data_IF_693327102072
#
_entry.id   IF_693327102072
#
_cell.length_a   1.000
_cell.length_b   1.000
_cell.length_c   1.000
_cell.angle_alpha   90.00
_cell.angle_beta   90.00
_cell.angle_gamma   90.00
#
_symmetry.space_group_name_H-M   'P 1'
#
loop_
_entity.id
_entity.type
_entity.pdbx_description
1 polymer ?
#
# COMPACT_ATOMS: atom_id res chain seq x y z
N UNK A 1 -1.75 -6.24 6.21
CA UNK A 1 -2.34 -5.59 5.01
C UNK A 1 -3.81 -5.89 5.46
N UNK A 2 -4.52 -4.91 3.88
CA UNK A 2 -5.99 -4.76 4.27
C UNK A 2 -6.49 -5.30 2.93
N UNK A 3 -7.33 -6.54 2.67
CA UNK A 3 -7.37 -6.59 1.68
C UNK A 3 -9.20 -6.48 1.17
N UNK A 4 -10.22 -6.33 1.59
CA UNK A 4 -11.95 -5.85 1.73
C UNK A 4 -12.17 -4.61 2.67
N UNK A 5 -11.90 -3.89 1.88
CA UNK A 5 -12.40 -2.37 2.46
C UNK A 5 -13.85 -2.77 3.39
N UNK A 6 -14.70 -3.25 2.71
CA UNK A 6 -16.07 -3.63 4.13
C UNK A 6 -15.80 -4.46 4.91
N UNK A 7 -14.69 -5.18 5.40
CA UNK A 7 -14.87 -5.96 6.18
C UNK A 7 -14.07 -5.50 7.32
N UNK A 8 -14.91 -4.71 8.31
CA UNK A 8 -13.84 -4.52 9.80
C UNK A 8 -13.37 -5.14 10.22
N UNK A 9 -12.23 -5.24 10.29
CA UNK A 9 -10.89 -6.14 11.00
C UNK A 9 -10.76 -6.00 12.05
N UNK A 10 -10.33 -7.19 13.02
CA UNK A 10 -9.89 -7.12 14.24
C UNK A 10 -8.56 -6.17 14.04
N UNK A 11 -8.13 -5.41 15.41
CA UNK A 11 -6.71 -4.95 14.85
C UNK A 11 -6.16 -6.03 15.55
N UNK A 12 -4.74 -5.85 14.35
CA UNK A 12 -3.36 -6.85 14.95
C UNK A 12 -2.75 -6.31 16.50
N UNK A 13 -2.54 -5.19 16.68
CA UNK A 13 -2.27 -4.92 17.95
C UNK A 13 -3.14 -3.71 18.55
N UNK A 14 -3.13 -3.94 19.76
CA UNK A 14 -4.50 -3.33 20.48
C UNK A 14 -3.65 -1.58 20.60
N UNK A 15 -4.83 -0.23 20.74
CA UNK A 15 -4.38 0.72 20.61
C UNK A 15 -3.58 0.85 21.81
N UNK A 16 -2.62 1.88 21.74
CA UNK A 16 -1.92 2.54 22.73
C UNK A 16 -2.60 3.18 23.16
N UNK A 17 -2.69 3.01 25.04
CA UNK A 17 -3.13 4.60 25.55
C UNK A 17 -2.73 5.31 25.74
N UNK A 18 -2.85 6.60 25.20
CA UNK A 18 -1.65 7.93 25.30
C UNK A 18 -2.51 9.46 25.70
N UNK A 19 -1.74 9.71 26.91
CA UNK A 19 -2.37 10.50 27.86
C UNK A 19 -2.25 12.45 26.53
N UNK A 20 -3.21 12.69 27.11
CA UNK A 20 -3.13 14.33 26.48
C UNK A 20 -2.13 15.31 26.63
N UNK A 21 -1.69 15.21 27.88
CA UNK A 21 -0.49 15.53 27.66
C UNK A 21 0.92 15.01 27.42
N UNK A 22 1.04 13.55 27.08
CA UNK A 22 1.74 12.85 26.27
C UNK A 22 2.01 13.40 24.59
N UNK A 23 0.93 13.46 23.94
CA UNK A 23 0.92 14.42 23.08
C UNK A 23 0.82 15.97 22.76
N UNK A 24 0.66 16.19 23.81
CA UNK A 24 1.20 17.98 24.04
C UNK A 24 2.68 17.55 23.98
N UNK A 25 3.04 17.02 24.61
CA UNK A 25 4.57 17.09 24.54
C UNK A 25 4.99 17.00 23.58
N UNK A 26 5.35 16.10 22.82
CA UNK A 26 5.54 15.45 21.48
C UNK A 26 5.54 16.31 20.54
N UNK A 27 4.06 17.03 20.06
CA UNK A 27 3.82 18.62 19.17
C UNK A 27 4.10 19.59 19.80
N UNK A 28 5.03 20.05 21.00
CA UNK A 28 5.29 20.84 21.39
C UNK A 28 4.65 22.10 21.36
N UNK A 29 3.22 21.48 22.30
CA UNK A 29 2.15 22.84 22.16
C UNK A 29 0.83 22.62 23.00
N UNK A 30 0.07 23.51 23.38
CA UNK A 30 -1.58 23.22 24.22
C UNK A 30 -2.60 22.53 23.21
N UNK A 31 -2.83 21.79 23.52
CA UNK A 31 -4.02 20.82 22.71
C UNK A 31 -5.43 21.78 22.44
N UNK A 32 -6.10 21.75 21.76
CA UNK A 32 -7.11 21.89 21.25
C UNK A 32 -7.80 20.91 21.00
N UNK A 33 -7.68 19.63 20.42
CA UNK A 33 -7.99 18.55 20.71
C UNK A 33 -7.59 17.31 19.55
N UNK A 34 -7.24 16.58 20.66
CA UNK A 34 -6.65 14.79 19.93
C UNK A 34 -8.15 14.08 20.18
N UNK A 35 -7.88 13.29 18.75
CA UNK A 35 -8.78 12.15 18.10
C UNK A 35 -7.96 10.78 18.10
N UNK A 36 -8.11 9.73 18.01
CA UNK A 36 -8.01 8.90 17.44
C UNK A 36 -8.50 8.46 15.98
N UNK A 37 -7.46 8.13 15.11
CA UNK A 37 -7.61 8.07 13.89
C UNK A 37 -8.29 6.59 13.70
N UNK A 38 -9.40 6.54 13.47
CA UNK A 38 -10.04 5.02 12.97
C UNK A 38 -9.58 4.48 11.40
N UNK A 39 -9.48 3.25 12.04
CA UNK A 39 -9.30 2.03 10.65
C UNK A 39 -7.87 1.73 10.54
N UNK A 40 -6.88 1.89 11.46
CA UNK A 40 -5.10 1.66 11.61
C UNK A 40 -5.29 0.32 11.87
N UNK A 41 -5.09 -1.17 11.66
CA UNK A 41 -4.62 -2.44 11.88
C UNK A 41 -3.53 -2.41 12.87
N UNK A 42 -2.74 -1.71 12.77
CA UNK A 42 -1.10 -1.80 13.63
C UNK A 42 -0.73 -0.69 14.39
N UNK A 43 -0.94 0.02 14.07
CA UNK A 43 -0.24 1.40 14.88
C UNK A 43 -1.24 2.39 15.33
N UNK A 44 -1.14 3.11 15.99
CA UNK A 44 -1.67 4.31 17.26
C UNK A 44 -1.64 5.61 16.55
N UNK A 45 -2.48 6.17 15.55
CA UNK A 45 -2.65 7.86 14.81
C UNK A 45 -3.50 8.46 16.07
N UNK A 46 -3.38 9.53 16.34
CA UNK A 46 -3.59 10.55 17.08
C UNK A 46 -4.12 11.62 15.98
N UNK A 47 -5.07 12.40 15.14
CA UNK A 47 -5.22 13.96 14.80
C UNK A 47 -5.10 14.67 15.80
N UNK A 48 -4.07 15.52 16.03
CA UNK A 48 -3.87 16.48 17.20
C UNK A 48 -3.91 17.88 16.45
N UNK A 49 -4.78 18.73 16.57
CA UNK A 49 -4.65 20.10 16.71
C UNK A 49 -4.16 21.02 18.26
N UNK A 50 -3.76 21.88 18.12
CA UNK A 50 -3.09 22.83 18.61
C UNK A 50 -3.93 24.40 19.05
N UNK A 51 -3.07 24.67 19.75
CA UNK A 51 -3.94 26.20 20.24
C UNK A 51 -3.58 27.48 19.00
N UNK A 52 -2.36 27.06 18.54
CA UNK A 52 -1.81 28.29 17.02
C UNK A 52 -2.60 27.48 15.93
N UNK A 53 -3.71 26.51 15.81
CA UNK A 53 -4.30 25.89 14.85
C UNK A 53 -3.43 25.34 13.70
N UNK A 54 -2.63 24.28 13.84
CA UNK A 54 -1.77 23.78 13.45
C UNK A 54 -2.32 22.49 13.88
N UNK A 55 -2.59 21.36 12.30
CA UNK A 55 -2.69 20.03 13.12
C UNK A 55 -1.78 18.81 12.49
N UNK A 56 -1.94 18.33 13.59
CA UNK A 56 -0.52 16.80 13.31
C UNK A 56 -1.32 15.83 13.40
N UNK A 57 -0.42 14.75 12.64
CA UNK A 57 -0.55 13.11 12.79
C UNK A 57 0.77 12.92 13.93
N UNK A 58 0.20 12.21 15.01
CA UNK A 58 0.94 11.44 15.25
C UNK A 58 1.17 10.08 15.77
N UNK A 59 1.80 9.06 15.19
CA UNK A 59 2.18 8.00 15.20
C UNK A 59 2.84 7.41 16.10
N UNK A 60 2.44 6.38 16.86
CA UNK A 60 2.80 5.69 17.90
C UNK A 60 3.07 4.07 17.16
N UNK A 61 4.29 3.22 16.70
CA UNK A 61 4.46 1.94 16.41
C UNK A 61 4.69 1.23 17.61
N UNK A 62 2.95 0.21 17.34
CA UNK A 62 3.11 -1.28 17.92
C UNK A 62 4.11 -2.39 17.47
N UNK A 63 4.22 -2.23 15.82
CA UNK A 63 4.86 -3.11 15.14
C UNK A 63 6.00 -3.29 15.66
N UNK A 64 7.19 -2.49 16.22
CA UNK A 64 8.44 -2.62 17.05
C UNK A 64 9.63 -1.44 15.81
N UNK A 65 10.38 -1.58 16.31
CA UNK A 65 12.14 -0.61 15.71
C UNK A 65 12.13 -0.87 14.23
N UNK A 66 11.77 -1.78 13.91
CA UNK A 66 11.68 -1.66 11.78
C UNK A 66 10.59 -1.09 11.28
N UNK A 67 9.66 -1.30 11.67
CA UNK A 67 8.83 -0.68 11.37
C UNK A 67 8.73 0.95 11.22
N UNK A 68 9.00 1.70 12.25
CA UNK A 68 9.32 2.93 12.53
C UNK A 68 10.76 3.40 12.00
N UNK A 69 11.61 2.57 11.87
CA UNK A 69 13.42 2.86 11.27
C UNK A 69 12.88 3.32 9.91
N UNK A 70 12.07 2.40 9.13
CA UNK A 70 11.58 2.00 7.61
C UNK A 70 11.23 3.39 7.48
N UNK A 71 9.68 3.67 8.06
CA UNK A 71 8.78 4.58 8.05
C UNK A 71 9.51 6.21 7.87
N UNK A 72 10.41 5.85 9.04
CA UNK A 72 11.22 7.13 9.18
C UNK A 72 12.26 7.41 7.93
N UNK A 73 13.12 6.60 7.98
CA UNK A 73 14.26 6.57 6.53
C UNK A 73 13.34 7.21 5.78
N UNK A 74 12.02 6.07 4.99
CA UNK A 74 11.51 6.94 3.99
C UNK A 74 10.84 7.78 3.33
N UNK A 75 10.17 8.22 4.49
CA UNK A 75 9.55 9.84 4.84
C UNK A 75 11.01 10.48 4.49
N UNK A 76 12.35 10.22 5.32
CA UNK A 76 13.27 11.57 5.19
C UNK A 76 14.10 11.56 3.66
N UNK A 77 13.98 10.29 2.84
CA UNK A 77 14.90 10.25 1.76
C UNK A 77 13.25 10.90 0.45
N UNK A 78 12.50 10.44 1.02
CA UNK A 78 11.28 11.21 -0.55
C UNK A 78 10.71 12.27 -0.05
N UNK A 79 11.09 13.41 1.07
CA UNK A 79 11.00 14.72 1.19
C UNK A 79 11.25 15.43 -0.03
N UNK A 80 9.75 16.38 -0.52
CA UNK A 80 10.24 17.18 -1.44
C UNK A 80 9.98 16.21 -2.79
N UNK A 81 10.28 14.95 -3.44
CA UNK A 81 9.97 14.60 -4.34
C UNK A 81 8.46 14.26 -4.54
N UNK A 82 7.96 13.39 -3.39
CA UNK A 82 6.21 12.54 -3.84
C UNK A 82 5.54 13.44 -2.57
N UNK A 83 4.34 13.32 -2.77
CA UNK A 83 3.05 14.02 -2.04
C UNK A 83 3.02 13.03 -0.50
N UNK A 84 4.50 13.18 0.44
CA UNK A 84 4.07 12.38 1.56
C UNK A 84 4.68 12.97 2.63
N UNK A 85 3.71 12.12 3.85
CA UNK A 85 3.55 13.12 5.40
C UNK A 85 5.43 13.71 5.51
N UNK A 86 4.84 15.44 5.82
CA UNK A 86 6.00 15.77 6.17
C UNK A 86 6.80 15.63 7.73
N UNK A 87 7.67 14.94 7.95
CA UNK A 87 7.90 14.78 9.07
C UNK A 87 8.41 16.13 10.32
N UNK A 88 7.76 16.38 11.00
CA UNK A 88 7.92 17.52 12.12
C UNK A 88 8.85 17.19 13.43
N UNK A 89 8.43 16.03 14.09
CA UNK A 89 9.40 16.22 15.16
C UNK A 89 9.53 14.23 15.05
N UNK A 90 10.32 13.63 16.09
CA UNK A 90 10.80 12.35 16.54
C UNK A 90 10.92 12.06 17.64
N UNK A 91 10.22 11.43 18.81
CA UNK A 91 10.55 11.04 19.76
C UNK A 91 10.82 8.98 19.14
N UNK A 92 12.30 8.93 19.16
CA UNK A 92 13.09 7.60 19.03
C UNK A 92 12.78 6.67 20.03
N UNK A 93 13.12 7.11 21.46
CA UNK A 93 12.92 6.28 22.20
C UNK A 93 11.82 5.85 22.58
N UNK A 94 10.65 6.66 22.13
CA UNK A 94 8.88 5.87 22.24
C UNK A 94 8.39 5.29 20.86
N UNK A 95 9.70 5.41 20.12
CA UNK A 95 8.87 5.34 18.39
C UNK A 95 8.19 6.34 18.07
N UNK A 96 7.86 7.23 18.09
CA UNK A 96 7.08 7.96 17.96
C UNK A 96 7.39 9.08 16.83
N UNK A 97 6.43 9.17 15.16
CA UNK A 97 6.99 10.44 14.38
C UNK A 97 5.83 11.05 14.02
N UNK A 98 5.66 12.43 14.78
CA UNK A 98 4.92 13.55 14.51
C UNK A 98 5.25 14.30 12.58
N UNK A 99 4.04 14.28 12.63
CA UNK A 99 4.25 15.00 10.87
C UNK A 99 2.64 15.53 10.63
N UNK A 100 3.14 16.99 10.01
CA UNK A 100 1.84 17.68 9.13
C UNK A 100 0.72 16.71 9.26
N UNK A 101 -0.38 17.13 9.04
CA UNK A 101 -1.95 16.60 9.01
C UNK A 101 -1.84 16.70 7.66
N UNK A 102 -2.51 15.85 6.48
CA UNK A 102 -2.72 15.09 5.37
C UNK A 102 -3.78 15.60 5.39
N UNK A 103 -4.72 16.56 4.64
CA UNK A 103 -6.38 16.99 4.79
C UNK A 103 -6.92 15.77 3.17
N UNK A 104 -7.69 15.25 3.27
CA UNK A 104 -8.30 14.44 2.20
C UNK A 104 -9.27 13.30 2.67
N UNK A 105 -9.38 12.56 1.66
CA UNK A 105 -10.05 10.90 1.74
C UNK A 105 -9.46 9.84 1.34
N UNK A 106 -9.51 9.17 1.45
CA UNK A 106 -8.29 8.02 0.84
C UNK A 106 -8.98 7.96 -0.71
N UNK A 107 -8.28 7.34 -1.78
CA UNK A 107 -8.74 7.27 -2.66
C UNK A 107 -10.13 5.94 -3.07
N UNK A 108 -9.80 4.86 -2.03
CA UNK A 108 -11.10 3.76 -2.07
C UNK A 108 -12.05 4.85 -1.22
N UNK A 109 -12.34 5.90 -0.44
CA UNK A 109 -13.58 6.09 -0.03
C UNK A 109 -14.35 7.27 -0.78
N UNK A 110 -13.07 8.23 -1.69
CA UNK A 110 -13.52 8.55 -3.01
C UNK A 110 -14.17 7.63 -4.15
N UNK A 111 -13.58 6.84 -4.37
CA UNK A 111 -14.38 5.38 -5.12
C UNK A 111 -16.09 5.05 -4.97
N UNK A 112 -15.79 4.90 -3.21
CA UNK A 112 -17.16 4.31 -2.49
C UNK A 112 -17.74 5.77 -2.60
N UNK A 113 -17.85 6.38 -2.27
CA UNK A 113 -18.67 7.83 -2.47
C UNK A 113 -19.68 8.17 -3.73
N UNK A 114 -19.07 7.27 -4.70
CA UNK A 114 -19.06 7.13 -6.16
C UNK A 114 -19.31 8.38 -6.76
N UNK A 115 -17.64 8.94 -6.78
CA UNK A 115 -17.05 9.99 -7.61
C UNK A 115 -16.17 9.61 -8.27
N UNK A 116 -16.85 9.25 -9.50
CA UNK A 116 -16.44 8.22 -10.22
C UNK A 116 -15.70 8.94 -11.67
N UNK A 117 -16.34 10.53 -12.01
CA UNK A 117 -15.21 11.02 -12.34
C UNK A 117 -13.63 11.88 -11.76
N UNK A 118 -14.28 11.56 -10.83
CA UNK A 118 -12.93 12.25 -9.98
C UNK A 118 -12.02 11.11 -9.92
N UNK A 119 -12.66 9.71 -9.71
CA UNK A 119 -11.58 8.49 -9.47
C UNK A 119 -10.80 8.33 -11.07
N UNK A 120 -11.51 8.75 -12.15
CA UNK A 120 -11.05 8.28 -13.18
C UNK A 120 -10.41 9.53 -13.77
N UNK A 121 -10.18 10.78 -13.45
CA UNK A 121 -9.20 11.81 -13.59
C UNK A 121 -7.95 11.89 -12.74
N UNK A 122 -7.77 10.86 -11.77
CA UNK A 122 -6.57 10.28 -10.53
C UNK A 122 -5.65 9.40 -11.24
N UNK A 123 -6.50 9.00 -12.66
CA UNK A 123 -5.72 7.44 -12.90
C UNK A 123 -4.28 7.98 -13.81
N UNK A 124 -3.63 9.03 -14.30
CA UNK A 124 -2.58 9.31 -15.14
C UNK A 124 -1.70 10.18 -13.95
N UNK A 125 -2.66 11.15 -12.96
CA UNK A 125 -1.59 11.67 -12.03
C UNK A 125 -0.87 10.52 -10.97
N UNK A 126 -1.59 9.34 -11.08
CA UNK A 126 -1.11 8.03 -9.98
C UNK A 126 0.09 7.37 -10.77
N UNK A 127 0.18 6.81 -11.85
CA UNK A 127 0.86 6.77 -12.81
C UNK A 127 2.56 7.29 -12.97
N UNK A 128 1.98 9.31 -13.19
CA UNK A 128 3.26 9.65 -12.77
C UNK A 128 3.67 9.49 -11.19
N UNK A 129 2.78 9.57 -9.89
CA UNK A 129 3.50 9.26 -9.10
C UNK A 129 4.56 8.13 -9.04
N UNK A 130 3.76 6.56 -9.26
CA UNK A 130 4.32 5.40 -9.15
C UNK A 130 5.82 5.75 -10.48
N UNK A 131 5.78 6.16 -11.46
CA UNK A 131 6.97 6.32 -12.21
C UNK A 131 7.99 7.16 -11.51
N UNK A 132 7.56 8.30 -10.77
CA UNK A 132 8.59 9.03 -9.83
C UNK A 132 9.12 8.12 -8.77
N UNK A 133 8.17 7.43 -8.37
CA UNK A 133 8.61 6.36 -7.20
C UNK A 133 9.65 5.01 -7.85
N UNK A 134 9.05 4.63 -9.13
CA UNK A 134 10.17 3.71 -9.92
C UNK A 134 11.61 4.22 -10.12
N UNK A 135 11.42 6.01 -10.16
CA UNK A 135 13.02 6.12 -10.29
C UNK A 135 13.97 6.83 -9.04
N UNK A 136 13.30 6.57 -8.32
CA UNK A 136 13.83 6.61 -6.89
C UNK A 136 15.21 5.50 -6.88
N UNK A 137 16.21 5.53 -6.62
CA UNK A 137 17.41 4.70 -6.20
C UNK A 137 16.71 3.57 -5.24
N UNK A 138 16.82 2.34 -5.19
CA UNK A 138 17.33 1.17 -4.56
C UNK A 138 17.81 1.73 -3.12
N UNK A 139 17.21 1.18 -1.84
CA UNK A 139 18.08 1.41 -1.14
C UNK A 139 19.33 0.12 -0.40
N UNK A 140 18.65 -1.03 -1.01
CA UNK A 140 19.04 -2.29 -0.95
C UNK A 140 19.17 -3.35 -2.43
N UNK A 141 19.70 -4.22 -2.32
CA UNK A 141 19.88 -5.25 -3.77
C UNK A 141 18.45 -5.56 -3.02
N UNK A 142 17.46 -6.17 -4.42
CA UNK A 142 16.58 -6.74 -4.16
C UNK A 142 16.72 -8.17 -5.25
N UNK A 143 16.03 -9.59 -4.71
CA UNK A 143 16.30 -11.09 -4.73
C UNK A 143 14.89 -11.37 -4.65
N UNK A 144 13.82 -11.37 -5.80
CA UNK A 144 13.12 -12.28 -6.01
C UNK A 144 12.69 -13.74 -5.96
N UNK A 145 14.15 -14.27 -6.00
CA UNK A 145 14.24 -15.99 -6.08
C UNK A 145 13.22 -16.11 -4.85
N UNK A 146 13.80 -15.56 -3.81
CA UNK A 146 13.43 -15.97 -2.35
C UNK A 146 12.04 -16.02 -2.20
N UNK A 147 10.90 -14.81 -2.19
CA UNK A 147 9.62 -14.36 -2.72
C UNK A 147 8.95 -15.94 -3.25
N UNK A 148 9.69 -16.17 -4.62
CA UNK A 148 9.31 -17.33 -4.83
C UNK A 148 9.16 -18.55 -4.74
N UNK A 149 10.09 -18.68 -4.22
CA UNK A 149 10.36 -19.86 -3.96
C UNK A 149 9.82 -20.46 -2.63
N UNK A 150 9.69 -19.15 -1.41
CA UNK A 150 8.84 -19.42 -0.52
C UNK A 150 7.29 -19.68 -0.82
N UNK A 151 6.92 -19.00 -2.06
CA UNK A 151 5.40 -18.93 -2.49
C UNK A 151 5.05 -20.45 -3.38
N UNK A 152 5.93 -20.84 -3.83
CA UNK A 152 6.49 -22.49 -4.26
C UNK A 152 5.47 -23.32 -3.49
N UNK A 153 6.73 -23.61 -2.33
CA UNK A 153 6.39 -24.44 -1.41
C UNK A 153 5.39 -24.06 -0.30
N UNK A 154 4.67 -23.10 -0.60
CA UNK A 154 3.16 -22.53 0.41
C UNK A 154 2.13 -23.29 -0.75
N UNK A 155 2.30 -22.84 -1.94
CA UNK A 155 1.31 -23.71 -2.92
C UNK A 155 1.46 -24.98 -3.45
N UNK A 156 2.70 -25.64 -2.72
CA UNK A 156 3.27 -27.12 -2.71
C UNK A 156 2.21 -28.06 -1.96
N UNK A 157 2.45 -27.79 -0.48
CA UNK A 157 2.03 -28.18 0.70
C UNK A 157 1.33 -27.40 2.09
N UNK A 158 2.37 -26.10 1.78
CA UNK A 158 2.00 -25.32 2.75
C UNK A 158 0.26 -24.71 3.13
N UNK A 159 -0.32 -24.03 3.86
CA UNK A 159 -1.67 -23.96 4.39
C UNK A 159 -2.62 -23.20 2.89
N UNK A 160 -1.72 -22.05 2.61
CA UNK A 160 -2.15 -21.65 1.58
C UNK A 160 -2.88 -22.72 0.40
N UNK A 161 -1.72 -23.78 0.08
CA UNK A 161 -2.70 -24.64 -0.62
C UNK A 161 -4.30 -25.48 -0.18
N UNK A 162 -4.34 -25.54 1.41
CA UNK A 162 -5.32 -26.05 1.96
C UNK A 162 -6.35 -25.35 1.62
N UNK A 163 -6.73 -23.74 2.10
CA UNK A 163 -7.10 -22.67 1.74
C UNK A 163 -7.39 -22.12 0.29
N UNK A 164 -6.69 -22.95 -0.34
CA UNK A 164 -6.94 -22.38 -2.28
C UNK A 164 -8.01 -23.45 -2.94
N UNK A 165 -7.48 -24.37 -2.10
CA UNK A 165 -7.49 -25.83 -2.76
C UNK A 165 -6.80 -26.47 -3.95
N UNK A 166 -6.21 -27.44 -4.46
CA UNK A 166 -5.70 -28.24 -5.41
C UNK A 166 -5.49 -27.38 -6.26
N UNK A 167 -6.71 -27.58 -7.27
CA UNK A 167 -6.62 -27.26 -8.62
C UNK A 167 -6.12 -25.45 -8.69
N UNK A 168 -6.74 -24.84 -7.85
CA UNK A 168 -6.35 -23.15 -7.69
C UNK A 168 -4.84 -23.35 -7.27
N UNK A 169 -4.21 -23.59 -6.54
CA UNK A 169 -3.01 -23.61 -5.85
C UNK A 169 -2.06 -24.35 -7.62
N UNK A 170 -2.51 -25.47 -7.90
CA UNK A 170 -1.94 -25.56 -9.46
C UNK A 170 -1.50 -24.69 -10.10
N UNK A 171 -2.99 -24.06 -10.22
CA UNK A 171 -3.21 -23.43 -11.51
C UNK A 171 -2.18 -21.97 -11.19
N UNK A 172 -2.47 -21.63 -9.86
CA UNK A 172 -1.46 -20.02 -9.66
C UNK A 172 -0.16 -20.57 -9.88
N UNK A 173 -0.02 -21.30 -9.25
CA UNK A 173 2.18 -22.03 -9.50
C UNK A 173 2.19 -21.84 -10.98
N UNK A 174 1.30 -22.51 -11.64
CA UNK A 174 1.80 -22.19 -13.23
C UNK A 174 1.67 -21.14 -13.94
N UNK A 175 0.87 -20.21 -13.45
CA UNK A 175 0.93 -18.87 -13.99
C UNK A 175 2.25 -18.00 -13.24
N UNK A 176 2.83 -18.13 -12.18
CA UNK A 176 3.77 -17.44 -11.21
C UNK A 176 5.08 -17.98 -11.97
N UNK A 177 5.70 -19.53 -12.54
CA UNK A 177 6.34 -19.74 -13.28
C UNK A 177 6.61 -19.07 -14.81
N UNK A 178 5.49 -19.16 -15.13
CA UNK A 178 5.51 -18.84 -16.27
C UNK A 178 5.64 -17.24 -16.69
N UNK A 179 5.08 -16.42 -15.31
CA UNK A 179 5.38 -14.86 -15.27
C UNK A 179 6.76 -14.88 -15.05
N UNK A 180 7.89 -15.43 -14.07
CA UNK A 180 9.21 -14.99 -13.35
C UNK A 180 10.09 -14.31 -14.32
N UNK A 181 10.21 -14.25 -15.28
CA UNK A 181 11.31 -13.50 -16.38
C UNK A 181 10.66 -12.00 -16.22
N UNK A 182 8.73 -11.69 -16.17
CA UNK A 182 8.28 -10.77 -15.98
C UNK A 182 8.42 -9.85 -15.16
N UNK A 183 8.13 -10.71 -13.56
CA UNK A 183 8.04 -10.53 -12.45
C UNK A 183 9.31 -9.28 -11.91
N UNK A 184 10.43 -9.15 -12.39
CA UNK A 184 11.80 -8.54 -12.06
C UNK A 184 11.68 -7.31 -13.33
N UNK A 185 10.54 -6.98 -13.93
CA UNK A 185 10.86 -5.73 -15.15
C UNK A 185 11.06 -4.57 -14.06
N UNK A 186 11.98 -4.28 -14.99
CA UNK A 186 12.80 -2.82 -14.74
C UNK A 186 13.52 -2.66 -13.95
N UNK A 187 14.37 -1.46 -13.86
CA UNK A 187 15.22 -1.01 -12.34
C UNK A 187 14.95 -1.42 -11.02
N UNK A 188 15.53 -1.67 -10.93
CA UNK A 188 15.04 -2.54 -9.01
C UNK A 188 15.30 -0.29 -8.15
N UNK A 189 13.96 -0.29 -7.55
CA UNK A 189 13.57 0.97 -7.29
C UNK A 189 13.16 1.02 -5.77
N UNK A 190 13.12 1.51 -4.72
CA UNK A 190 12.42 1.63 -3.60
C UNK A 190 10.99 1.99 -4.06
N UNK A 191 10.03 0.64 -3.27
CA UNK A 191 8.83 0.25 -3.35
C UNK A 191 8.42 0.84 -1.76
N UNK A 192 6.77 0.92 -2.06
CA UNK A 192 5.72 1.71 -1.01
C UNK A 192 5.77 0.16 -0.22
N UNK A 193 5.63 -0.87 -0.69
CA UNK A 193 5.25 -2.74 -0.16
C UNK A 193 3.48 -2.44 -0.15
N UNK A 194 3.23 -1.68 0.64
CA UNK A 194 1.75 -2.02 0.81
C UNK A 194 0.86 -0.68 0.03
N UNK A 195 1.29 -0.47 -1.48
CA UNK A 195 0.31 0.49 -2.33
C UNK A 195 -0.71 0.44 -2.10
N UNK A 196 -2.26 0.67 -1.61
CA UNK A 196 -3.16 0.80 -2.05
C UNK A 196 -4.08 1.79 -1.91
N UNK A 197 -5.15 1.87 -2.44
CA UNK A 197 -6.28 2.72 -2.37
C UNK A 197 -6.64 3.60 -1.03
N UNK A 198 -6.32 3.02 -0.37
CA UNK A 198 -6.84 3.50 1.44
C UNK A 198 -5.28 4.24 1.77
N UNK A 199 -3.97 3.82 1.11
CA UNK A 199 -2.36 4.67 1.58
C UNK A 199 -2.44 5.79 0.43
N UNK A 200 -3.59 5.78 -0.62
CA UNK A 200 -3.52 7.40 -1.29
C UNK A 200 -4.80 8.07 -0.99
N UNK A 201 -4.31 9.43 -0.49
CA UNK A 201 -5.12 10.65 -0.02
C UNK A 201 -5.39 11.25 -1.46
N UNK A 202 -6.69 11.56 -1.43
CA UNK A 202 -6.72 12.72 -2.18
C UNK A 202 -7.51 13.72 -1.79
N UNK A 203 -7.46 15.52 -2.32
CA UNK A 203 -8.30 16.43 -1.84
C UNK A 203 -8.39 17.06 -2.95
N UNK A 204 -9.92 17.95 -2.73
CA UNK A 204 -10.44 18.92 -4.08
C UNK A 204 -9.54 20.39 -3.55
N UNK A 205 -9.17 20.32 -4.98
CA UNK A 205 -8.38 21.87 -5.24
C UNK A 205 -8.63 22.61 -6.68
N UNK A 206 -9.45 23.81 -5.56
CA UNK A 206 -10.01 24.63 -7.26
C UNK A 206 -11.42 23.31 -7.38
N UNK A 207 -11.40 23.44 -8.73
CA UNK A 207 -11.89 22.24 -9.64
C UNK A 207 -12.07 21.16 -10.05
N UNK A 208 -10.75 20.67 -9.87
CA UNK A 208 -10.74 18.67 -9.51
C UNK A 208 -10.18 18.81 -8.38
N UNK A 209 -9.27 17.10 -8.61
CA UNK A 209 -9.42 16.32 -7.38
C UNK A 209 -7.83 16.42 -7.67
N UNK A 210 -6.87 15.93 -6.76
CA UNK A 210 -5.02 15.95 -6.63
C UNK A 210 -4.93 14.55 -5.78
N UNK A 211 -4.15 14.31 -5.67
CA UNK A 211 -3.07 12.96 -4.85
C UNK A 211 -2.68 14.17 -4.25
N UNK A 212 -3.10 13.95 -2.80
CA UNK A 212 -2.40 15.17 -1.84
C UNK A 212 -1.83 14.28 -0.71
N UNK A 213 -1.31 12.89 -0.53
CA UNK A 213 -0.47 12.30 -0.05
C UNK A 213 -0.50 10.72 -0.29
N UNK A 214 0.65 10.13 0.20
CA UNK A 214 0.65 9.20 -0.18
C UNK A 214 1.40 8.85 1.40
N UNK A 215 0.48 7.44 2.17
CA UNK A 215 1.12 7.85 3.84
C UNK A 215 0.90 6.20 3.98
N UNK A 216 1.53 5.93 5.02
CA UNK A 216 1.92 4.38 5.91
C UNK A 216 2.94 3.51 4.97
N UNK A 217 4.03 4.46 5.10
CA UNK A 217 5.66 4.05 4.58
C UNK A 217 5.85 2.94 5.22
N UNK A 218 5.78 2.27 6.35
CA UNK A 218 6.50 1.38 7.47
C UNK A 218 6.62 -0.16 6.74
N UNK A 219 6.18 -0.22 5.95
CA UNK A 219 6.43 -1.41 4.38
C UNK A 219 7.58 -1.05 3.65
N UNK A 220 7.89 -0.01 3.60
CA UNK A 220 8.73 0.16 2.43
C UNK A 220 10.10 -0.56 2.10
N UNK A 221 10.33 -1.09 0.99
CA UNK A 221 11.46 -1.75 0.62
C UNK A 221 11.65 -1.34 -0.31
N UNK A 222 12.92 -2.63 -1.07
CA UNK A 222 13.78 -2.37 -2.92
C UNK A 222 12.48 -3.81 -3.23
N UNK A 223 12.38 -3.16 -4.06
CA UNK A 223 11.83 -4.36 -5.19
C UNK A 223 11.55 -3.78 -6.80
N UNK A 224 10.73 -4.23 -7.70
CA UNK A 224 10.50 -4.11 -9.02
C UNK A 224 9.40 -3.11 -8.92
N UNK A 225 9.25 -2.02 -10.04
CA UNK A 225 8.47 -1.47 -9.81
C UNK A 225 6.78 -1.82 -10.40
N UNK A 226 6.82 -3.36 -10.87
CA UNK A 226 5.51 -3.64 -10.61
C UNK A 226 5.03 -4.38 -9.37
N UNK A 227 5.64 -4.21 -8.23
CA UNK A 227 5.00 -4.59 -7.11
C UNK A 227 4.14 -3.48 -6.57
N UNK A 228 4.51 -2.10 -6.02
CA UNK A 228 3.63 -1.50 -6.05
C UNK A 228 2.41 -1.25 -7.31
N UNK A 229 2.08 -1.03 -8.75
CA UNK A 229 1.52 -1.52 -9.38
C UNK A 229 -0.05 -2.84 -9.14
N UNK A 230 0.91 -3.97 -9.01
CA UNK A 230 0.17 -4.88 -8.49
C UNK A 230 -0.55 -4.67 -7.44
N UNK A 231 -0.23 -4.16 -6.08
CA UNK A 231 -1.13 -3.80 -4.93
C UNK A 231 -1.88 -3.00 -4.87
N UNK A 232 -1.74 -1.85 -6.06
CA UNK A 232 -2.57 -0.59 -6.62
C UNK A 232 -3.67 -1.42 -7.37
N UNK A 233 -3.71 -2.38 -8.30
CA UNK A 233 -4.04 -2.99 -8.91
C UNK A 233 -5.20 -4.31 -8.68
N UNK A 234 -4.60 -4.55 -7.12
CA UNK A 234 -4.89 -5.60 -6.61
C UNK A 234 -6.73 -6.08 -6.92
N UNK A 235 -7.52 -5.31 -6.83
CA UNK A 235 -8.68 -5.32 -7.29
C UNK A 235 -9.06 -5.06 -8.48
N UNK A 236 -8.76 -5.35 -9.37
CA UNK A 236 -8.81 -5.64 -10.90
C UNK A 236 -10.23 -4.87 -11.48
N UNK A 237 -11.40 -5.04 -11.08
CA UNK A 237 -12.46 -4.66 -11.15
C UNK A 237 -12.59 -3.40 -10.96
N UNK A 238 -12.19 -2.47 -10.24
CA UNK A 238 -11.76 -1.43 -9.86
C UNK A 238 -11.83 -0.34 -10.86
N UNK A 239 -10.86 -0.92 -12.00
CA UNK A 239 -10.18 -0.33 -13.04
C UNK A 239 -10.87 -0.53 -14.36
N UNK A 240 -11.35 0.54 -15.26
CA UNK A 240 -12.25 -0.03 -16.53
C UNK A 240 -10.48 0.32 -17.71
N UNK A 241 -11.03 -0.39 -18.49
CA UNK A 241 -10.21 0.15 -19.86
C UNK A 241 -9.43 1.40 -20.12
N UNK A 242 -10.18 2.51 -19.95
CA UNK A 242 -9.96 4.14 -19.94
C UNK A 242 -8.47 4.34 -18.79
N UNK A 243 -9.15 3.91 -17.22
CA UNK A 243 -8.31 4.45 -16.07
C UNK A 243 -6.38 3.58 -16.37
N UNK A 244 -7.03 2.38 -17.11
CA UNK A 244 -5.63 1.75 -17.25
C UNK A 244 -5.00 2.40 -18.20
N UNK A 245 -5.38 3.21 -19.28
CA UNK A 245 -4.68 3.63 -20.40
C UNK A 245 -4.13 4.81 -19.50
N UNK A 246 -5.07 5.36 -18.67
CA UNK A 246 -4.84 6.92 -17.97
C UNK A 246 -3.34 6.67 -17.39
N UNK A 247 -3.34 5.75 -16.30
CA UNK A 247 -2.17 5.24 -15.77
C UNK A 247 -1.10 4.90 -16.41
N UNK A 248 -1.16 3.90 -17.74
CA UNK A 248 0.06 3.82 -18.55
C UNK A 248 0.61 5.23 -19.26
N UNK A 249 -0.09 5.80 -19.75
CA UNK A 249 0.00 7.43 -20.63
C UNK A 249 0.55 8.07 -19.12
N UNK A 250 0.44 8.04 -17.83
CA UNK A 250 1.07 9.05 -16.93
C UNK A 250 2.41 8.45 -16.29
N UNK A 251 2.29 7.06 -16.02
CA UNK A 251 3.76 6.31 -16.10
C UNK A 251 5.04 6.83 -17.14
N UNK A 252 4.47 6.69 -18.57
CA UNK A 252 5.69 6.76 -19.07
C UNK A 252 6.04 7.20 -19.64
N UNK A 253 4.88 8.36 -19.56
CA UNK A 253 5.03 10.16 -19.68
C UNK A 253 5.98 10.47 -18.82
N UNK A 254 6.51 10.39 -17.70
CA UNK A 254 6.99 10.47 -16.81
C UNK A 254 7.93 9.36 -16.64
N UNK A 255 8.61 8.98 -17.19
CA UNK A 255 10.25 8.10 -17.47
C UNK A 255 10.03 6.53 -17.47
N UNK A 256 8.79 6.08 -16.42
CA UNK A 256 8.38 4.80 -16.29
C UNK A 256 8.23 4.08 -17.32
N UNK A 257 8.59 3.04 -17.04
CA UNK A 257 8.86 1.65 -18.19
C UNK A 257 8.00 0.74 -18.05
N UNK A 258 6.67 -0.01 -18.59
CA UNK A 258 5.67 -1.23 -18.84
C UNK A 258 6.17 -2.23 -19.36
N UNK A 259 6.33 -3.38 -19.35
CA UNK A 259 6.37 -4.14 -20.10
C UNK A 259 4.87 -4.47 -20.75
N UNK A 260 5.00 -5.18 -22.29
CA UNK A 260 3.27 -5.40 -22.53
C UNK A 260 2.80 -6.66 -21.26
N UNK A 261 1.19 -6.30 -21.46
CA UNK A 261 0.54 -7.44 -20.55
C UNK A 261 0.86 -6.75 -19.00
N UNK A 262 1.42 -5.16 -18.75
CA UNK A 262 1.76 -4.91 -17.17
C UNK A 262 0.72 -5.52 -16.32
N UNK A 263 -0.20 -4.98 -16.52
CA UNK A 263 -1.26 -5.39 -15.19
C UNK A 263 -1.82 -6.56 -14.97
N UNK A 264 -1.44 -7.38 -15.99
CA UNK A 264 -1.27 -8.62 -15.52
C UNK A 264 -0.18 -9.49 -15.13
N UNK A 265 1.13 -9.21 -15.22
CA UNK A 265 2.04 -9.31 -14.84
C UNK A 265 2.60 -8.89 -13.39
N UNK A 266 1.58 -7.47 -12.92
CA UNK A 266 2.10 -6.21 -11.71
C UNK A 266 1.03 -7.68 -10.89
N UNK A 267 -0.40 -7.92 -11.16
CA UNK A 267 -0.95 -8.66 -10.25
C UNK A 267 -0.66 -10.23 -9.93
N UNK A 268 0.17 -10.48 -10.47
CA UNK A 268 0.77 -11.79 -10.58
C UNK A 268 2.13 -11.77 -9.41
N UNK A 269 2.82 -10.29 -9.92
CA UNK A 269 3.64 -10.59 -8.51
C UNK A 269 2.94 -10.23 -7.30
N UNK A 270 1.98 -9.31 -7.29
CA UNK A 270 1.22 -8.95 -5.91
C UNK A 270 0.54 -10.41 -5.18
N UNK A 271 0.36 -11.32 -6.06
CA UNK A 271 -0.04 -13.24 -5.62
C UNK A 271 1.08 -13.46 -4.68
N UNK A 272 1.86 -12.83 -4.74
CA UNK A 272 2.76 -13.56 -3.62
C UNK A 272 2.88 -13.31 -2.24
N UNK A 273 2.23 -11.88 -1.93
CA UNK A 273 1.69 -11.40 -0.74
C UNK A 273 0.05 -12.25 -0.62
N UNK A 274 -0.41 -12.48 -1.45
CA UNK A 274 -1.80 -13.02 -1.01
C UNK A 274 -1.39 -14.63 -0.82
N UNK A 275 -0.46 -14.86 -1.11
CA UNK A 275 0.07 -16.86 -0.81
C UNK A 275 0.76 -16.50 0.30
N UNK A 276 1.41 -15.31 0.71
CA UNK A 276 2.38 -15.68 2.49
C UNK A 276 0.78 -15.44 2.89
N UNK A 277 -0.20 -14.23 3.10
CA UNK A 277 -1.44 -14.35 3.37
C UNK A 277 -1.88 -15.40 3.99
N UNK A 278 -1.75 -16.07 3.05
CA UNK A 278 -3.15 -17.31 3.23
C UNK A 278 -2.64 -18.85 3.85
N UNK A 279 -0.97 -18.59 3.94
CA UNK A 279 -0.24 -19.52 4.64
C UNK A 279 -0.24 -19.34 6.14
N UNK A 280 -0.31 -18.01 6.82
CA UNK A 280 -0.63 -17.05 8.00
C UNK A 280 -1.41 -18.34 9.16
N UNK A 281 -0.46 -18.90 10.66
CA UNK A 281 -1.20 -20.13 10.87
C UNK A 281 -2.59 -18.78 11.51
N UNK A 282 -2.74 -18.22 11.77
CA UNK A 282 -3.85 -16.80 12.16
C UNK A 282 -4.38 -15.92 11.42
N UNK A 283 -5.83 -15.94 11.11
CA UNK A 283 -6.43 -14.59 10.59
C UNK A 283 -7.67 -14.54 10.53
N UNK A 284 -8.33 -13.80 10.21
CA UNK A 284 -9.80 -13.88 9.63
C UNK A 284 -10.20 -14.72 8.02
N UNK A 285 -11.33 -15.12 8.69
CA UNK A 285 -11.48 -16.45 7.54
C UNK A 285 -12.43 -15.81 6.38
N UNK A 286 -12.53 -14.21 6.19
CA UNK A 286 -13.13 -13.63 5.31
C UNK A 286 -11.58 -12.67 4.90
N UNK A 287 -10.40 -12.62 5.30
CA UNK A 287 -9.64 -12.27 4.33
C UNK A 287 -9.20 -13.43 3.88
N UNK A 288 -9.32 -14.42 4.12
CA UNK A 288 -8.55 -16.09 3.30
C UNK A 288 -9.67 -16.14 1.98
N UNK A 289 -10.90 -15.85 2.32
CA UNK A 289 -11.58 -15.86 1.10
C UNK A 289 -11.48 -14.60 0.38
N UNK A 290 -11.29 -13.53 0.75
CA UNK A 290 -11.07 -12.50 -0.28
C UNK A 290 -9.55 -12.73 -1.42
N UNK A 291 -8.14 -13.35 -0.40
CA UNK A 291 -7.66 -13.94 -1.22
C UNK A 291 -7.54 -14.55 -2.02
N UNK A 292 -8.38 -15.62 -1.87
CA UNK A 292 -8.92 -16.75 -2.58
C UNK A 292 -9.40 -16.19 -3.90
N UNK A 293 -10.29 -15.45 -3.34
CA UNK A 293 -11.38 -15.24 -4.86
C UNK A 293 -10.88 -13.65 -5.61
N UNK A 294 -9.74 -13.16 -5.12
CA UNK A 294 -8.84 -12.13 -5.93
C UNK A 294 -7.58 -13.21 -6.92
N UNK A 295 -7.33 -14.68 -6.30
CA UNK A 295 -6.30 -15.44 -6.78
C UNK A 295 -7.29 -15.99 -7.86
N UNK A 296 -8.64 -16.48 -7.54
CA UNK A 296 -9.47 -17.03 -8.78
C UNK A 296 -9.55 -16.75 -10.30
N UNK A 297 -9.86 -14.93 -10.00
CA UNK A 297 -10.44 -14.25 -10.53
C UNK A 297 -9.05 -13.98 -11.44
N UNK A 298 -7.89 -13.56 -11.09
CA UNK A 298 -6.59 -13.67 -11.71
C UNK A 298 -6.62 -14.70 -12.46
N UNK A 299 -6.50 -15.59 -12.06
CA UNK A 299 -5.98 -16.94 -12.94
C UNK A 299 -7.26 -17.49 -14.30
N UNK A 300 -8.56 -17.12 -13.64
CA UNK A 300 -9.55 -17.05 -14.82
C UNK A 300 -9.27 -15.99 -15.92
N UNK A 301 -8.80 -15.10 -15.36
CA UNK A 301 -8.76 -14.15 -16.46
C UNK A 301 -7.45 -14.29 -17.79
N UNK A 302 -6.65 -14.99 -17.19
CA UNK A 302 -5.14 -15.57 -17.89
C UNK A 302 -6.08 -16.74 -19.06
N UNK A 303 -7.00 -17.44 -18.53
CA UNK A 303 -7.88 -18.46 -19.40
C UNK A 303 -8.33 -17.70 -20.81
N UNK A 304 -8.79 -16.48 -20.12
CA UNK A 304 -9.70 -16.13 -21.41
C UNK A 304 -8.73 -15.32 -22.48
N UNK A 305 -8.35 -14.90 -22.02
CA UNK A 305 -6.82 -13.91 -23.04
C UNK A 305 -6.10 -14.16 -24.16
#
# INVERSE_FOLDING_TARGET
MRLDPTVTHARVFPLIDVSRDQLAEVVGGRIISAEPVEGGLTNTIHKVTTEANETFGVKHYAGGRDWFDTELTTLTLLHGTLPIPEVVHVDDARMVIVYRWIEGMTLLDLRRKGHKEAFAALAEPLGRVLAALATTDAVEPFDLAPMLDASYVRLGDGRARGRLGAPLADALRKELEAAEPMMAWGAVCLSHGDLSHRNVLVARRGAGWRINGIIDWETATTSSPLFDIGSLMRYGDRHDQAWLDAFERGYRDHGGDLPERWNHWARLLDCLDLVELLDEDQGLQVLFDDCRTLIAKLVADVRRG
#
